data_IF_841318435030
#
_entry.id   IF_841318435030
#
_cell.length_a   1.000
_cell.length_b   1.000
_cell.length_c   1.000
_cell.angle_alpha   90.00
_cell.angle_beta   90.00
_cell.angle_gamma   90.00
#
_symmetry.space_group_name_H-M   'P 1'
#
loop_
_entity.id
_entity.type
_entity.pdbx_description
1 polymer ?
#
# COMPACT_ATOMS: atom_id res chain seq x y z
N UNK A 1 2.00 -6.50 8.68
CA UNK A 1 3.11 -5.73 8.92
C UNK A 1 3.98 -5.29 8.04
N UNK A 2 4.54 -6.29 6.88
CA UNK A 2 5.76 -6.18 6.29
C UNK A 2 5.61 -5.39 4.83
N UNK A 3 4.25 -5.48 4.68
CA UNK A 3 3.62 -4.59 3.43
C UNK A 3 3.55 -3.48 3.98
N UNK A 4 3.25 -2.71 5.44
CA UNK A 4 3.05 -1.94 5.98
C UNK A 4 4.08 -0.60 5.59
N UNK A 5 5.53 -1.84 6.17
CA UNK A 5 6.67 -1.30 6.62
C UNK A 5 6.85 -0.78 4.64
N UNK A 6 6.37 -1.73 3.84
CA UNK A 6 7.15 -1.81 2.41
C UNK A 6 6.70 -0.15 1.91
N UNK A 7 5.06 -0.16 1.89
CA UNK A 7 4.32 1.05 1.87
C UNK A 7 5.40 2.30 2.26
N UNK A 8 5.59 2.66 3.75
CA UNK A 8 6.05 3.67 4.22
C UNK A 8 6.81 3.88 3.40
N UNK A 9 8.08 2.87 3.27
CA UNK A 9 9.18 3.02 2.71
C UNK A 9 9.00 3.47 1.29
N UNK A 10 8.30 3.12 0.29
CA UNK A 10 7.82 3.79 -0.72
C UNK A 10 7.40 5.40 -0.91
N UNK A 11 6.64 5.48 -0.33
CA UNK A 11 5.97 6.74 0.39
C UNK A 11 7.22 8.00 0.35
N UNK A 12 8.31 7.53 0.89
CA UNK A 12 9.68 8.22 1.45
C UNK A 12 10.76 8.60 -0.03
N UNK A 13 10.22 7.58 -1.00
CA UNK A 13 11.04 7.10 -2.35
C UNK A 13 10.85 7.87 -3.40
N UNK A 14 11.37 8.23 -4.51
CA UNK A 14 11.16 8.68 -5.34
C UNK A 14 9.34 8.40 -6.11
N UNK A 15 9.24 7.61 -5.98
CA UNK A 15 7.76 6.85 -6.65
C UNK A 15 6.66 7.51 -5.20
N UNK A 16 7.04 7.11 -4.33
CA UNK A 16 6.22 8.28 -3.79
C UNK A 16 5.65 9.68 -3.06
N UNK A 17 6.60 10.17 -4.58
CA UNK A 17 6.37 11.98 -4.53
C UNK A 17 4.96 12.87 -4.83
N UNK A 18 4.23 11.90 -5.45
CA UNK A 18 3.34 12.14 -5.43
C UNK A 18 2.35 11.71 -4.65
N UNK A 19 2.72 10.91 -3.81
CA UNK A 19 1.85 10.47 -2.62
C UNK A 19 2.30 11.66 -1.56
N UNK A 20 2.99 11.80 -1.47
CA UNK A 20 3.36 12.72 -0.81
C UNK A 20 3.00 14.43 -0.79
N UNK A 21 3.35 14.57 -2.27
CA UNK A 21 2.65 16.43 -2.67
C UNK A 21 0.91 16.20 -2.28
N UNK A 22 0.42 15.24 -2.31
CA UNK A 22 -1.07 15.10 -2.11
C UNK A 22 -1.38 14.65 -0.74
N UNK A 23 -0.71 14.63 0.39
CA UNK A 23 -0.89 14.72 1.63
C UNK A 23 -0.55 15.89 2.35
N UNK A 24 0.34 16.25 1.97
CA UNK A 24 0.92 17.61 2.10
C UNK A 24 -0.71 18.70 1.85
N UNK A 25 -0.56 18.95 0.56
CA UNK A 25 -1.83 19.45 0.43
C UNK A 25 -3.01 19.28 0.54
N UNK A 26 -2.95 18.46 1.58
CA UNK A 26 -4.17 17.98 2.88
C UNK A 26 -4.04 18.17 4.03
N UNK A 27 -2.49 19.11 3.95
CA UNK A 27 -1.83 19.73 5.74
C UNK A 27 -1.52 18.63 6.32
N UNK A 28 -1.76 17.41 5.98
CA UNK A 28 -1.01 16.55 6.68
C UNK A 28 0.41 16.52 7.43
N UNK A 29 0.77 16.88 8.54
CA UNK A 29 1.93 17.06 8.47
C UNK A 29 3.07 15.94 8.65
N UNK A 30 4.04 15.75 8.92
CA UNK A 30 5.00 14.77 8.65
C UNK A 30 5.11 13.60 10.05
N UNK A 31 4.91 14.39 10.86
CA UNK A 31 4.30 13.72 12.29
C UNK A 31 3.39 12.93 12.16
N UNK A 32 2.34 13.49 11.51
CA UNK A 32 1.06 12.58 11.37
C UNK A 32 1.03 11.56 10.18
N UNK A 33 1.49 11.87 9.15
CA UNK A 33 1.82 10.89 8.17
C UNK A 33 2.75 9.47 9.00
N UNK A 34 3.80 9.70 9.99
CA UNK A 34 4.30 8.78 10.66
C UNK A 34 3.37 8.44 11.84
N UNK A 35 3.03 8.71 12.15
CA UNK A 35 2.19 8.15 13.20
C UNK A 35 0.92 7.10 12.64
N UNK A 36 0.25 7.67 11.75
CA UNK A 36 -0.31 6.98 11.29
C UNK A 36 0.09 6.16 10.43
N UNK A 37 1.35 5.58 9.92
CA UNK A 37 2.29 5.22 8.88
C UNK A 37 1.91 5.08 7.78
N UNK A 38 1.39 6.22 7.43
CA UNK A 38 0.60 6.48 5.87
C UNK A 38 1.98 6.23 4.74
N UNK A 39 1.37 5.42 3.74
CA UNK A 39 2.45 5.05 2.39
C UNK A 39 2.06 4.98 1.33
N UNK A 40 2.61 4.70 0.33
CA UNK A 40 2.43 4.43 -0.84
C UNK A 40 2.73 3.34 -1.79
N UNK A 41 1.46 2.90 -2.48
CA UNK A 41 1.66 1.76 -3.52
C UNK A 41 1.82 2.19 -4.60
N UNK A 42 3.28 2.00 -4.44
CA UNK A 42 3.54 2.29 -6.50
C UNK A 42 3.00 1.41 -7.57
N UNK A 43 2.98 1.64 -9.11
CA UNK A 43 2.59 0.99 -10.27
C UNK A 43 3.28 -0.36 -9.86
N UNK A 44 2.44 -1.50 -10.68
CA UNK A 44 2.94 -2.88 -11.37
C UNK A 44 2.98 -3.87 -9.87
N UNK A 45 3.89 -4.25 -9.70
CA UNK A 45 3.92 -5.64 -9.02
C UNK A 45 5.05 -5.47 -7.87
N UNK A 46 5.52 -4.58 -7.52
CA UNK A 46 6.66 -3.70 -6.35
C UNK A 46 6.45 -4.74 -5.03
N UNK A 47 5.28 -4.80 -4.74
CA UNK A 47 4.29 -4.70 -3.03
C UNK A 47 5.04 -6.84 -3.63
N UNK A 48 4.07 -6.90 -4.23
CA UNK A 48 4.52 -8.77 -4.34
C UNK A 48 6.48 -8.80 -4.62
N UNK A 49 6.76 -8.22 -5.51
CA UNK A 49 8.21 -8.43 -6.15
C UNK A 49 9.25 -8.60 -4.20
N UNK A 50 9.08 -7.53 -3.78
CA UNK A 50 9.22 -6.96 -2.30
C UNK A 50 9.19 -8.31 -1.20
N UNK A 51 8.11 -8.48 -1.13
CA UNK A 51 7.26 -9.36 -0.14
C UNK A 51 7.79 -10.88 -0.08
N UNK A 52 7.60 -11.39 -1.47
CA UNK A 52 8.00 -12.69 -1.89
C UNK A 52 9.79 -12.85 -1.78
N UNK A 53 10.51 -11.55 -2.21
CA UNK A 53 12.01 -11.30 -1.62
C UNK A 53 12.39 -11.68 -0.08
N UNK A 54 11.48 -11.30 0.69
CA UNK A 54 11.48 -11.18 1.95
C UNK A 54 11.15 -12.67 2.58
N UNK A 55 10.45 -13.81 1.81
CA UNK A 55 10.40 -15.14 1.79
C UNK A 55 8.88 -15.68 1.95
N UNK A 56 8.16 -14.46 1.77
CA UNK A 56 6.76 -14.36 2.04
C UNK A 56 5.83 -15.42 0.87
N UNK A 57 5.33 -16.50 1.15
CA UNK A 57 4.13 -17.13 -0.04
C UNK A 57 3.65 -16.08 -0.74
N UNK A 58 3.46 -16.38 -2.14
CA UNK A 58 2.35 -15.57 -2.44
C UNK A 58 1.06 -16.23 -2.13
N UNK A 59 0.33 -17.14 -1.74
CA UNK A 59 -0.53 -17.57 -1.37
C UNK A 59 -1.16 -17.10 0.06
N UNK A 60 -0.12 -16.92 1.20
CA UNK A 60 -0.41 -15.70 2.40
C UNK A 60 -0.54 -14.67 1.56
N UNK A 61 0.38 -14.00 0.81
CA UNK A 61 -0.17 -12.44 0.26
C UNK A 61 -1.62 -11.97 -0.43
N UNK A 62 -1.96 -13.29 -0.97
CA UNK A 62 -3.36 -13.51 -1.91
C UNK A 62 -4.84 -13.37 -0.58
N UNK A 63 -4.26 -14.40 0.62
CA UNK A 63 -5.33 -14.53 1.20
C UNK A 63 -5.14 -13.32 2.72
N UNK A 64 -4.17 -12.59 2.77
CA UNK A 64 -4.29 -11.20 3.07
C UNK A 64 -4.76 -10.17 2.35
N UNK A 65 -5.48 -10.51 1.28
CA UNK A 65 -5.60 -9.60 0.06
C UNK A 65 -5.01 -8.46 -0.68
N UNK A 66 -3.62 -8.99 -0.36
CA UNK A 66 -2.52 -8.05 -0.89
C UNK A 66 -2.30 -8.06 -2.53
N UNK A 67 -2.78 -9.37 -3.11
CA UNK A 67 -2.89 -9.95 -4.43
C UNK A 67 -4.02 -10.28 -4.99
N UNK A 68 -4.29 -10.29 -6.10
CA UNK A 68 -5.32 -10.56 -7.11
C UNK A 68 -4.54 -11.74 -7.76
N UNK A 69 -5.22 -13.00 -7.94
CA UNK A 69 -4.98 -13.65 -8.75
C UNK A 69 -5.93 -13.89 -9.89
N UNK A 70 -5.85 -13.14 -10.92
CA UNK A 70 -7.03 -13.83 -11.56
C UNK A 70 -6.88 -15.15 -12.48
N UNK A 71 -8.15 -15.89 -13.21
CA UNK A 71 -8.20 -17.26 -13.13
C UNK A 71 -7.35 -17.01 -14.72
N UNK A 72 -6.57 -18.12 -14.68
CA UNK A 72 -5.24 -18.65 -16.06
C UNK A 72 -4.26 -17.33 -15.95
N UNK A 73 -3.77 -16.61 -14.77
CA UNK A 73 -3.20 -15.50 -14.86
C UNK A 73 -2.22 -15.48 -13.53
N UNK A 74 -1.09 -14.45 -13.87
CA UNK A 74 -0.12 -14.40 -12.40
C UNK A 74 -0.95 -13.38 -11.27
N UNK A 75 -0.54 -13.70 -10.05
CA UNK A 75 -1.40 -12.58 -9.15
C UNK A 75 -0.66 -11.31 -9.47
N UNK A 76 -1.05 -10.47 -9.13
CA UNK A 76 -0.74 -8.96 -8.97
C UNK A 76 -1.29 -8.33 -7.79
N UNK A 77 -0.61 -6.78 -7.86
CA UNK A 77 -0.47 -6.26 -6.80
C UNK A 77 -2.06 -5.56 -6.74
N UNK A 78 -2.74 -5.51 -5.75
CA UNK A 78 -4.20 -5.56 -4.91
C UNK A 78 -4.23 -3.84 -6.02
N UNK A 79 -3.40 -2.91 -4.56
CA UNK A 79 -2.78 -1.88 -4.32
C UNK A 79 -2.06 -1.34 -5.73
N UNK A 80 -2.19 -0.23 -6.23
CA UNK A 80 -1.59 0.18 -7.20
C UNK A 80 -1.33 1.55 -7.74
N UNK A 81 -0.20 2.33 -7.64
CA UNK A 81 -0.92 4.20 -7.57
C UNK A 81 -1.79 4.59 -6.61
N UNK A 82 -1.81 4.32 -5.17
CA UNK A 82 -2.66 4.61 -4.43
C UNK A 82 -1.87 5.01 -3.22
N UNK A 83 -1.96 5.83 -2.52
CA UNK A 83 -1.89 6.70 -1.27
C UNK A 83 -2.00 5.43 -0.26
N UNK A 84 -1.73 4.84 0.58
CA UNK A 84 -1.98 3.89 1.83
C UNK A 84 -2.13 3.95 3.12
N UNK A 85 -3.20 3.79 3.12
CA UNK A 85 -3.70 3.48 4.79
C UNK A 85 -4.30 2.58 5.27
N UNK A 86 -3.10 2.35 6.47
CA UNK A 86 -3.28 1.34 7.25
C UNK A 86 -4.36 1.55 8.21
N UNK A 87 -4.82 0.18 8.80
CA UNK A 87 -6.17 0.01 9.20
C UNK A 87 -5.29 -1.17 10.32
N UNK A 88 -5.65 -0.45 11.38
CA UNK A 88 -4.74 -1.30 12.94
C UNK A 88 -5.87 -1.54 13.67
N UNK A 89 -5.59 -2.74 14.34
CA UNK A 89 -6.32 -3.71 15.58
C UNK A 89 -6.10 -2.67 16.91
N UNK A 90 -6.68 -3.16 17.80
CA UNK A 90 -7.24 -2.42 18.81
C UNK A 90 -5.81 -2.56 19.65
N UNK A 91 -4.88 -3.59 19.10
CA UNK A 91 -3.52 -3.49 19.49
C UNK A 91 -2.37 -2.77 18.66
N UNK A 92 -2.95 -2.27 18.04
CA UNK A 92 -2.01 -1.30 16.87
C UNK A 92 -1.44 -1.88 15.79
N UNK A 93 -1.56 -3.62 15.67
CA UNK A 93 -1.21 -4.32 14.61
C UNK A 93 -2.20 -4.00 13.12
N UNK A 94 -1.39 -3.52 11.97
CA UNK A 94 -2.45 -3.44 10.95
C UNK A 94 -2.28 -4.86 10.19
N UNK A 95 -4.19 -4.86 9.93
CA UNK A 95 -5.27 -5.83 10.05
C UNK A 95 -4.99 -5.98 8.37
N UNK A 96 -5.70 -4.36 7.79
CA UNK A 96 -5.85 -3.90 6.20
C UNK A 96 -5.43 -3.15 5.77
N UNK A 97 -5.78 -2.29 4.81
CA UNK A 97 -5.63 -1.16 3.91
C UNK A 97 -6.46 -0.80 3.55
N UNK A 98 -6.86 0.53 3.57
CA UNK A 98 -7.37 1.79 2.29
C UNK A 98 -6.27 2.21 1.53
N UNK A 99 -6.82 2.51 0.21
CA UNK A 99 -6.01 3.01 -0.79
C UNK A 99 -6.52 4.13 -1.58
N UNK A 100 -6.26 5.24 -1.23
CA UNK A 100 -6.79 6.38 -2.61
C UNK A 100 -5.85 6.47 -3.63
N UNK A 101 -6.41 6.10 -4.68
CA UNK A 101 -6.24 6.66 -6.15
C UNK A 101 -5.92 8.20 -6.20
N UNK A 102 -4.61 8.41 -6.91
CA UNK A 102 -3.89 10.05 -7.02
C UNK A 102 -4.54 10.64 -8.49
N UNK A 103 -4.90 9.67 -9.36
CA UNK A 103 -5.28 10.42 -10.81
C UNK A 103 -7.46 9.52 -10.94
N UNK A 104 -7.43 9.18 -11.87
CA UNK A 104 -8.73 8.93 -12.04
C UNK A 104 -9.23 7.52 -11.81
N UNK A 105 -8.07 7.03 -11.46
CA UNK A 105 -8.55 5.34 -11.92
C UNK A 105 -9.70 5.34 -10.62
N UNK A 106 -10.42 3.54 -11.00
CA UNK A 106 -11.68 3.59 -10.14
C UNK A 106 -11.50 2.33 -9.33
N UNK A 107 -11.93 2.13 -8.16
CA UNK A 107 -12.89 3.12 -7.38
C UNK A 107 -11.88 4.48 -6.64
N UNK A 108 -12.16 5.34 -6.30
CA UNK A 108 -11.45 6.23 -5.36
C UNK A 108 -10.83 5.62 -4.56
N UNK A 109 -11.63 4.95 -3.50
CA UNK A 109 -11.14 4.32 -2.22
C UNK A 109 -10.70 2.63 -2.65
N UNK A 110 -10.28 2.16 -2.49
CA UNK A 110 -10.16 0.81 -2.15
C UNK A 110 -9.95 0.51 -1.01
N UNK A 111 -10.67 -0.47 -0.46
CA UNK A 111 -10.46 -1.55 0.95
C UNK A 111 -10.21 -2.55 0.77
#
# INVERSE_FOLDING_TARGET
EAAATFYERQLRLPAGKAGQNYLRRRSLEEETITRFRLGFAPAGNACKTALKRDGLDEALLEEAGLLVRPDGRSAYDTFRDRVMFPITNARGRVIAFGGRVLGEAQPKYLN
#
